data_IF_645970838585
#
_entry.id   IF_645970838585
#
_cell.length_a   1.000
_cell.length_b   1.000
_cell.length_c   1.000
_cell.angle_alpha   90.00
_cell.angle_beta   90.00
_cell.angle_gamma   90.00
#
_symmetry.space_group_name_H-M   'P 1'
#
loop_
_entity.id
_entity.type
_entity.pdbx_description
1 polymer ?
#
# COMPACT_ATOMS: atom_id res chain seq x y z
N UNK A 1 -31.81 -30.63 20.49
CA UNK A 1 -31.98 -31.34 19.56
C UNK A 1 -32.87 -30.92 18.67
N UNK A 2 -33.26 -29.15 18.63
CA UNK A 2 -33.59 -28.80 16.95
C UNK A 2 -32.27 -28.70 15.82
N UNK A 3 -31.33 -28.83 16.06
CA UNK A 3 -29.99 -28.41 15.28
C UNK A 3 -29.91 -29.43 13.70
N UNK A 4 -30.15 -30.97 14.21
CA UNK A 4 -30.27 -31.73 13.11
C UNK A 4 -31.66 -32.18 12.23
N UNK A 5 -32.59 -31.70 12.86
CA UNK A 5 -33.99 -31.05 11.84
C UNK A 5 -33.78 -29.97 10.80
N UNK A 6 -33.28 -29.20 11.35
CA UNK A 6 -32.29 -27.98 10.42
C UNK A 6 -31.65 -28.74 8.83
N UNK A 7 -30.62 -29.12 9.51
CA UNK A 7 -29.73 -29.62 8.57
C UNK A 7 -30.24 -30.86 7.88
N UNK A 8 -31.41 -31.58 7.94
CA UNK A 8 -31.74 -32.65 7.28
C UNK A 8 -32.22 -32.11 6.61
N UNK A 9 -33.40 -30.89 6.31
CA UNK A 9 -34.36 -30.22 5.71
C UNK A 9 -33.73 -29.66 4.54
N UNK A 10 -32.96 -28.60 5.15
CA UNK A 10 -31.95 -27.84 4.01
C UNK A 10 -31.34 -28.72 3.00
N UNK A 11 -30.79 -29.86 3.28
CA UNK A 11 -29.91 -31.09 2.51
C UNK A 11 -30.84 -31.54 1.47
N UNK A 12 -32.20 -31.45 1.63
CA UNK A 12 -33.68 -31.98 1.07
C UNK A 12 -33.79 -30.79 -0.31
N UNK A 13 -33.55 -29.79 0.00
CA UNK A 13 -34.06 -28.28 -1.05
C UNK A 13 -32.53 -27.86 -1.52
N UNK A 14 -31.65 -28.17 -1.29
CA UNK A 14 -30.34 -27.85 -1.80
C UNK A 14 -29.83 -29.56 -2.54
N UNK A 15 -29.98 -30.28 -2.57
CA UNK A 15 -30.24 -31.49 -3.21
C UNK A 15 -30.90 -31.31 -4.88
N UNK A 16 -31.43 -30.24 -5.07
CA UNK A 16 -32.71 -30.51 -5.93
C UNK A 16 -32.45 -29.22 -6.88
N UNK A 17 -31.23 -28.25 -6.36
CA UNK A 17 -30.77 -27.14 -7.52
C UNK A 17 -29.53 -27.71 -8.35
N UNK A 18 -29.47 -27.54 -10.07
CA UNK A 18 -28.96 -27.97 -10.83
C UNK A 18 -27.20 -27.30 -10.00
N UNK A 19 -26.32 -28.12 -9.91
CA UNK A 19 -25.11 -27.56 -9.88
C UNK A 19 -24.63 -26.79 -10.48
N UNK A 20 -25.18 -25.94 -11.84
CA UNK A 20 -24.58 -24.86 -12.44
C UNK A 20 -25.66 -23.65 -11.92
N UNK A 21 -26.90 -23.95 -11.02
CA UNK A 21 -27.10 -22.54 -10.32
C UNK A 21 -26.73 -22.93 -8.84
N UNK A 22 -25.88 -23.68 -8.34
CA UNK A 22 -25.14 -23.30 -7.29
C UNK A 22 -23.64 -22.35 -7.83
N UNK A 23 -23.15 -22.58 -8.47
CA UNK A 23 -21.86 -22.24 -9.36
C UNK A 23 -22.16 -20.54 -9.71
N UNK A 24 -23.62 -20.64 -10.67
CA UNK A 24 -23.82 -19.25 -10.67
C UNK A 24 -24.08 -18.59 -9.62
N UNK A 25 -25.00 -18.89 -8.64
CA UNK A 25 -25.25 -17.87 -7.49
C UNK A 25 -23.80 -17.75 -6.50
N UNK A 26 -23.15 -18.76 -6.58
CA UNK A 26 -21.29 -18.79 -5.92
C UNK A 26 -20.97 -17.25 -7.23
N UNK A 27 -20.77 -17.52 -8.31
CA UNK A 27 -19.91 -16.58 -9.66
C UNK A 27 -20.30 -14.80 -8.75
N UNK A 28 -22.29 -14.64 -8.72
CA UNK A 28 -22.68 -14.08 -8.71
C UNK A 28 -22.32 -13.13 -7.05
N UNK A 29 -22.43 -14.04 -6.20
CA UNK A 29 -21.84 -13.81 -5.24
C UNK A 29 -20.29 -13.07 -4.76
N UNK A 30 -19.74 -13.83 -5.75
CA UNK A 30 -17.80 -13.48 -5.95
C UNK A 30 -17.96 -12.26 -7.12
N UNK A 31 -18.84 -12.06 -8.05
CA UNK A 31 -18.60 -10.72 -8.71
C UNK A 31 -19.53 -9.74 -7.71
N UNK A 32 -20.10 -9.67 -7.05
CA UNK A 32 -20.93 -8.36 -6.46
C UNK A 32 -20.02 -9.01 -5.49
N UNK A 33 -18.83 -9.58 -4.78
CA UNK A 33 -18.11 -9.26 -3.72
C UNK A 33 -17.03 -8.23 -4.38
N UNK A 34 -16.54 -8.33 -5.70
CA UNK A 34 -15.20 -8.00 -6.58
C UNK A 34 -15.32 -6.55 -6.80
N UNK A 35 -16.70 -5.88 -6.59
CA UNK A 35 -16.86 -4.34 -7.64
C UNK A 35 -17.21 -3.27 -6.88
N UNK A 36 -16.94 -3.84 -5.31
CA UNK A 36 -17.40 -2.07 -4.11
C UNK A 36 -16.89 -2.31 -2.91
N UNK A 37 -15.46 -1.78 -2.72
CA UNK A 37 -14.70 -1.28 -1.17
C UNK A 37 -15.75 -1.55 -0.56
N UNK A 38 -17.08 -1.41 -0.30
CA UNK A 38 -17.86 -1.70 0.70
C UNK A 38 -18.20 -3.12 0.85
N UNK A 39 -17.90 -3.78 -0.06
CA UNK A 39 -18.01 -5.04 0.52
C UNK A 39 -16.88 -6.01 1.27
N UNK A 40 -16.13 -6.00 1.09
CA UNK A 40 -14.69 -6.04 2.33
C UNK A 40 -14.86 -6.04 3.78
N UNK A 41 -15.58 -4.54 3.97
CA UNK A 41 -15.63 -3.96 4.99
C UNK A 41 -16.32 -4.53 6.05
N UNK A 42 -17.85 -4.79 5.10
CA UNK A 42 -18.71 -5.02 5.84
C UNK A 42 -18.46 -6.77 5.99
N UNK A 43 -17.96 -7.76 5.07
CA UNK A 43 -17.59 -8.93 5.52
C UNK A 43 -16.90 -9.02 6.43
N UNK A 44 -16.14 -7.98 6.67
CA UNK A 44 -15.21 -8.46 8.31
C UNK A 44 -16.04 -7.81 9.06
N UNK A 45 -16.90 -6.88 9.19
CA UNK A 45 -17.71 -7.10 10.28
C UNK A 45 -17.92 -5.70 10.83
N UNK A 46 -17.67 -4.50 9.50
CA UNK A 46 -17.76 -3.07 10.00
C UNK A 46 -19.11 -2.24 9.34
N UNK A 47 -19.57 -1.35 9.75
CA UNK A 47 -20.84 -0.57 9.42
C UNK A 47 -20.11 0.01 8.30
N UNK A 48 -20.43 -0.07 6.77
CA UNK A 48 -19.47 0.88 6.07
C UNK A 48 -20.39 1.75 5.70
N UNK A 49 -19.77 3.43 5.54
CA UNK A 49 -20.34 4.58 4.82
C UNK A 49 -19.19 5.37 4.58
N UNK A 50 -19.53 5.48 2.99
CA UNK A 50 -19.02 5.99 2.13
C UNK A 50 -19.57 6.41 0.59
N UNK A 51 -18.76 6.60 -0.61
CA UNK A 51 -17.82 7.21 -0.64
C UNK A 51 -18.28 8.78 -0.23
N UNK A 52 -18.01 9.57 0.75
CA UNK A 52 -17.86 11.56 1.02
C UNK A 52 -16.87 11.92 0.74
N UNK A 53 -17.30 13.38 -0.10
CA UNK A 53 -15.95 14.06 -0.21
C UNK A 53 -15.71 14.13 1.60
N UNK A 54 -14.43 14.30 1.19
CA UNK A 54 -13.43 14.99 2.65
C UNK A 54 -13.31 16.38 2.80
N UNK A 55 -13.74 17.21 2.22
CA UNK A 55 -14.04 18.62 2.24
C UNK A 55 -14.67 19.12 2.34
N UNK A 56 -16.01 18.17 2.66
CA UNK A 56 -17.39 19.15 2.65
C UNK A 56 -17.57 19.27 4.15
N UNK A 57 -17.12 19.56 5.15
CA UNK A 57 -16.77 19.69 6.99
C UNK A 57 -18.14 19.89 7.38
N UNK A 58 -19.51 20.60 6.68
CA UNK A 58 -20.89 20.69 6.82
C UNK A 58 -20.99 19.32 6.92
N UNK A 59 -21.33 18.83 5.90
CA UNK A 59 -21.65 17.20 5.24
C UNK A 59 -20.80 15.99 6.54
N UNK A 60 -19.75 16.29 6.66
CA UNK A 60 -19.00 15.87 7.49
C UNK A 60 -19.71 15.48 8.83
N UNK A 61 -19.42 16.78 9.63
CA UNK A 61 -20.38 16.82 10.91
C UNK A 61 -21.58 15.78 11.17
N UNK A 62 -22.73 16.40 10.32
CA UNK A 62 -23.87 15.81 9.98
C UNK A 62 -23.75 13.98 10.34
N UNK A 63 -22.99 13.64 9.62
CA UNK A 63 -22.38 12.13 8.92
C UNK A 63 -21.40 11.50 10.40
N UNK A 64 -21.06 12.67 10.77
CA UNK A 64 -20.33 11.74 12.16
C UNK A 64 -21.48 11.96 13.54
N UNK A 65 -21.99 12.87 13.28
CA UNK A 65 -23.20 13.04 14.79
C UNK A 65 -23.79 12.28 14.55
N UNK A 66 -24.35 11.25 13.23
CA UNK A 66 -25.33 10.35 13.03
C UNK A 66 -24.57 9.06 13.50
N UNK A 67 -23.54 8.68 13.21
CA UNK A 67 -22.36 7.22 13.24
C UNK A 67 -22.29 7.31 14.87
N UNK A 68 -22.10 8.32 15.41
CA UNK A 68 -21.97 7.91 17.32
C UNK A 68 -23.15 7.25 17.52
N UNK A 69 -24.68 7.78 17.39
CA UNK A 69 -25.44 6.93 17.68
C UNK A 69 -25.81 4.93 17.10
N UNK A 70 -24.88 4.73 16.26
CA UNK A 70 -25.08 3.52 15.58
C UNK A 70 -24.14 2.55 16.54
N UNK A 71 -24.66 0.91 16.53
CA UNK A 71 -23.75 0.18 17.63
C UNK A 71 -22.52 -0.72 16.41
N UNK A 72 -21.46 -1.13 17.13
CA UNK A 72 -20.17 -1.44 16.63
C UNK A 72 -19.59 -0.71 15.95
N UNK A 73 -18.52 -1.57 15.49
CA UNK A 73 -17.55 -1.27 14.32
C UNK A 73 -17.99 -0.16 12.97
N UNK A 74 -17.32 0.99 13.12
CA UNK A 74 -18.39 1.57 11.79
C UNK A 74 -16.65 2.23 11.05
N UNK A 75 -16.87 2.03 9.50
CA UNK A 75 -16.11 2.64 8.63
C UNK A 75 -16.25 3.54 7.81
N UNK A 76 -15.78 5.01 7.82
CA UNK A 76 -16.43 6.12 7.09
C UNK A 76 -15.24 6.69 6.21
N UNK A 77 -15.81 6.09 5.12
CA UNK A 77 -14.47 6.55 3.66
C UNK A 77 -14.67 7.69 3.29
N UNK A 78 -13.72 8.34 3.41
CA UNK A 78 -13.61 9.79 2.60
C UNK A 78 -12.69 9.64 1.05
N UNK A 79 -12.95 10.89 0.23
CA UNK A 79 -11.99 11.13 -0.35
C UNK A 79 -11.35 12.63 -0.36
N UNK A 80 -10.36 12.73 -0.09
CA UNK A 80 -9.46 13.86 0.07
C UNK A 80 -8.50 14.05 -0.95
N UNK A 81 -7.81 15.44 -1.05
CA UNK A 81 -6.82 15.71 -2.39
C UNK A 81 -5.39 15.80 -1.12
N UNK A 82 -4.42 15.34 -1.51
CA UNK A 82 -3.51 15.49 -0.43
C UNK A 82 -2.71 16.99 -1.35
N UNK A 83 -2.35 17.64 -0.35
CA UNK A 83 -1.85 19.12 0.34
C UNK A 83 -2.88 19.75 -0.12
N UNK A 84 -4.55 19.77 0.31
CA UNK A 84 -5.51 20.46 -0.06
C UNK A 84 -5.15 22.15 0.61
N UNK A 85 -5.58 22.90 0.15
CA UNK A 85 -5.13 24.40 0.49
C UNK A 85 -3.84 24.81 0.03
N UNK A 86 -3.00 24.19 -0.37
CA UNK A 86 -1.46 24.64 -0.61
C UNK A 86 -1.14 24.35 -2.22
N UNK A 87 -1.61 25.16 -3.29
CA UNK A 87 -1.41 24.71 -4.68
C UNK A 87 -0.30 24.27 -4.95
N UNK A 88 0.80 24.71 -4.77
CA UNK A 88 2.20 24.01 -4.82
C UNK A 88 2.32 22.42 -3.97
N UNK A 89 1.47 21.93 -3.29
CA UNK A 89 1.02 20.82 -2.48
C UNK A 89 0.21 19.54 -3.57
N UNK A 90 -0.89 20.48 -3.94
CA UNK A 90 -1.86 19.90 -4.73
C UNK A 90 -0.83 19.22 -6.07
N UNK A 91 -0.42 20.53 -6.88
CA UNK A 91 0.51 19.89 -8.08
C UNK A 91 1.26 18.84 -8.14
N UNK A 92 2.33 19.10 -7.18
CA UNK A 92 2.73 17.92 -6.26
C UNK A 92 2.57 17.04 -5.23
N UNK A 93 1.90 16.23 -5.15
CA UNK A 93 1.85 15.36 -3.92
C UNK A 93 2.80 14.74 -3.53
N UNK A 94 3.59 14.50 -4.50
CA UNK A 94 4.98 13.51 -4.45
C UNK A 94 6.17 13.89 -3.85
N UNK A 95 6.94 15.11 -4.69
CA UNK A 95 7.87 15.98 -4.30
C UNK A 95 7.73 16.45 -3.26
N UNK A 96 6.61 17.31 -2.70
CA UNK A 96 6.14 18.20 -1.68
C UNK A 96 5.84 17.23 -0.21
N UNK A 97 6.09 15.85 -0.34
CA UNK A 97 5.80 14.73 0.72
C UNK A 97 7.32 14.65 1.37
N UNK A 98 8.07 15.18 1.04
CA UNK A 98 9.67 14.51 1.18
C UNK A 98 10.39 15.96 0.37
N UNK A 99 9.42 16.94 1.21
CA UNK A 99 10.24 18.43 1.35
C UNK A 99 11.59 18.76 2.12
N UNK A 100 12.60 18.72 1.64
CA UNK A 100 13.49 19.39 2.48
C UNK A 100 13.17 21.05 2.33
N UNK A 101 13.43 21.24 3.67
CA UNK A 101 13.24 22.94 4.27
C UNK A 101 12.61 23.98 3.39
N UNK A 102 11.26 23.94 3.98
CA UNK A 102 10.17 24.96 3.55
C UNK A 102 11.21 26.66 3.46
N UNK A 103 11.47 27.06 2.67
CA UNK A 103 11.97 28.61 2.60
C UNK A 103 11.04 29.38 2.87
N UNK A 104 10.37 29.75 4.22
CA UNK A 104 9.22 30.51 4.72
C UNK A 104 8.74 31.48 4.58
N UNK A 105 9.93 32.54 3.15
CA UNK A 105 9.14 34.09 2.76
C UNK A 105 10.38 34.14 1.08
N UNK A 106 9.28 35.08 0.54
CA UNK A 106 10.29 35.97 -0.50
C UNK A 106 10.91 36.74 0.12
N UNK A 107 11.11 37.21 1.09
CA UNK A 107 12.68 37.53 1.47
C UNK A 107 13.81 36.37 1.58
N UNK A 108 13.74 35.30 1.83
CA UNK A 108 14.61 34.11 1.80
C UNK A 108 15.50 34.19 0.43
N UNK A 109 14.46 34.54 -0.46
CA UNK A 109 15.26 34.37 -1.42
C UNK A 109 16.02 35.66 -1.89
N UNK A 110 16.36 36.76 -1.38
CA UNK A 110 17.21 37.84 -1.16
C UNK A 110 18.80 37.38 -0.38
N UNK A 111 18.31 36.81 0.95
CA UNK A 111 19.61 35.97 1.56
C UNK A 111 20.42 34.76 1.48
N UNK A 112 19.30 34.16 0.38
CA UNK A 112 20.29 33.22 -0.28
C UNK A 112 21.19 33.08 -1.39
N UNK A 113 21.41 34.37 -1.77
CA UNK A 113 22.36 34.97 -3.15
C UNK A 113 23.14 34.15 -3.12
N UNK A 114 24.22 33.00 -3.91
CA UNK A 114 25.10 33.39 -4.79
C UNK A 114 26.75 32.82 -3.93
N UNK A 115 26.18 32.22 -2.52
CA UNK A 115 27.24 31.57 -1.86
C UNK A 115 27.81 30.15 -1.53
N UNK A 116 26.74 28.98 -2.26
CA UNK A 116 26.86 27.82 -2.09
C UNK A 116 26.22 26.83 -3.62
N UNK A 117 26.25 27.52 -4.55
CA UNK A 117 25.51 26.60 -5.78
C UNK A 117 26.25 25.81 -6.41
N UNK A 118 28.30 25.75 -5.82
CA UNK A 118 29.65 24.66 -6.49
C UNK A 118 29.56 23.74 -5.80
N UNK A 119 29.29 23.95 -4.50
CA UNK A 119 29.77 22.65 -4.20
C UNK A 119 28.95 21.01 -4.34
N UNK A 120 29.75 20.52 -4.91
CA UNK A 120 29.05 19.02 -6.07
C UNK A 120 28.64 17.91 -4.31
N UNK A 121 27.49 18.25 -3.77
CA UNK A 121 26.60 17.62 -3.20
C UNK A 121 27.01 15.94 -3.53
N UNK A 122 27.78 15.63 -2.10
CA UNK A 122 27.99 14.40 -2.21
C UNK A 122 26.68 13.57 -2.24
N UNK A 123 26.80 12.52 -3.07
CA UNK A 123 25.44 11.56 -3.59
C UNK A 123 25.58 10.99 -2.07
N UNK A 124 23.73 10.98 -1.78
CA UNK A 124 22.72 10.48 -0.56
C UNK A 124 22.79 8.80 -0.84
N UNK A 125 23.32 8.11 0.36
CA UNK A 125 23.38 6.74 0.53
C UNK A 125 22.41 5.90 -0.22
N UNK A 126 21.02 6.39 -0.59
CA UNK A 126 19.70 6.22 -1.32
C UNK A 126 20.36 6.08 -3.05
N UNK A 127 20.43 7.36 -3.62
CA UNK A 127 21.21 7.52 -4.55
C UNK A 127 22.30 6.29 -5.10
N UNK A 128 23.42 6.02 -4.18
CA UNK A 128 24.57 5.11 -4.32
C UNK A 128 23.86 4.06 -4.57
N UNK A 129 22.70 3.67 -3.65
CA UNK A 129 21.96 2.18 -3.56
C UNK A 129 21.75 2.33 -4.78
N UNK A 130 20.96 3.25 -5.42
CA UNK A 130 20.01 3.07 -6.74
C UNK A 130 20.61 3.13 -8.18
N UNK A 131 21.82 3.42 -7.86
CA UNK A 131 22.86 3.37 -8.97
C UNK A 131 23.21 2.01 -9.40
N UNK A 132 24.06 1.32 -7.70
CA UNK A 132 24.21 0.32 -7.72
C UNK A 132 23.35 -1.02 -8.67
N UNK A 133 21.98 -0.73 -7.64
CA UNK A 133 20.75 -1.43 -8.33
C UNK A 133 20.42 -1.84 -9.70
N UNK A 134 20.96 -0.69 -10.55
CA UNK A 134 20.87 -0.31 -11.84
C UNK A 134 21.75 -1.12 -12.58
N UNK A 135 22.99 -0.71 -11.96
CA UNK A 135 24.41 -1.30 -12.70
C UNK A 135 24.11 -3.12 -12.52
N UNK A 136 23.50 -3.68 -11.22
CA UNK A 136 24.21 -4.73 -11.43
C UNK A 136 22.95 -5.86 -12.15
N UNK A 137 21.49 -4.85 -12.12
CA UNK A 137 20.45 -5.43 -12.42
C UNK A 137 20.59 -5.76 -14.56
N UNK A 138 21.29 -4.44 -14.59
CA UNK A 138 21.67 -4.62 -16.09
C UNK A 138 22.62 -5.87 -16.77
N UNK A 139 23.26 -6.34 -16.01
CA UNK A 139 24.32 -7.59 -16.00
C UNK A 139 23.50 -8.96 -15.38
N UNK A 140 23.15 -8.66 -14.04
CA UNK A 140 22.51 -10.60 -13.79
C UNK A 140 20.58 -10.15 -14.01
N UNK A 141 19.84 -10.83 -14.53
CA UNK A 141 18.81 -10.61 -15.05
C UNK A 141 17.94 -11.37 -13.75
N UNK A 142 18.78 -12.17 -12.77
CA UNK A 142 17.88 -12.68 -11.56
C UNK A 142 17.78 -11.83 -10.65
N UNK A 143 18.36 -10.13 -10.66
CA UNK A 143 18.46 -9.47 -9.33
C UNK A 143 16.85 -8.83 -9.50
N UNK A 144 15.82 -8.81 -8.72
CA UNK A 144 14.25 -8.79 -8.32
C UNK A 144 14.93 -7.27 -6.97
N UNK A 145 14.15 -5.91 -7.40
CA UNK A 145 13.80 -5.23 -6.37
C UNK A 145 12.50 -5.31 -5.27
N UNK A 146 12.56 -4.95 -4.37
CA UNK A 146 11.40 -5.46 -3.15
C UNK A 146 11.85 -4.40 -2.69
N UNK A 147 10.57 -3.42 -2.35
CA UNK A 147 10.16 -2.42 -1.69
C UNK A 147 8.90 -2.20 -0.80
N UNK A 148 8.59 -1.65 0.12
CA UNK A 148 7.42 -1.94 1.53
C UNK A 148 6.99 -0.32 0.78
N UNK A 149 6.57 -0.07 -0.45
CA UNK A 149 6.02 1.29 -0.35
C UNK A 149 7.40 2.32 -0.24
N UNK A 150 8.22 2.55 -0.17
CA UNK A 150 9.51 3.49 -0.52
C UNK A 150 10.35 3.39 -1.32
N UNK A 151 10.32 3.31 -2.71
CA UNK A 151 10.82 3.15 -3.53
C UNK A 151 11.45 4.61 -3.73
N UNK A 152 10.68 5.21 -4.14
CA UNK A 152 11.60 7.41 -4.06
C UNK A 152 12.65 7.04 -2.56
N UNK A 153 12.17 7.31 -1.35
CA UNK A 153 13.05 7.24 -0.29
C UNK A 153 14.50 6.24 -0.40
N UNK A 154 14.28 4.95 -0.66
CA UNK A 154 15.36 4.08 -1.23
C UNK A 154 16.33 4.08 -2.51
N UNK A 155 15.58 5.02 -3.09
CA UNK A 155 16.49 5.81 -4.00
C UNK A 155 15.95 4.61 -5.72
N UNK A 156 15.10 4.19 -5.27
CA UNK A 156 14.61 2.79 -6.54
C UNK A 156 14.14 3.74 -7.64
N UNK A 157 13.60 4.81 -7.68
CA UNK A 157 13.00 5.39 -8.77
C UNK A 157 13.63 4.66 -10.27
N UNK A 158 14.70 5.23 -10.47
CA UNK A 158 15.09 4.79 -11.72
C UNK A 158 15.51 3.02 -12.08
N UNK A 159 15.66 2.81 -11.18
CA UNK A 159 15.15 0.78 -11.18
C UNK A 159 13.73 0.47 -11.29
N UNK A 160 12.82 1.55 -10.50
CA UNK A 160 11.23 1.02 -11.64
C UNK A 160 11.24 1.17 -12.75
N UNK A 161 11.84 2.27 -13.32
CA UNK A 161 11.79 2.67 -14.36
C UNK A 161 12.21 2.01 -15.46
N UNK A 162 13.24 1.80 -15.36
CA UNK A 162 14.21 0.88 -16.15
C UNK A 162 14.05 -0.72 -16.34
N UNK A 163 13.41 -1.04 -15.08
CA UNK A 163 13.14 -2.26 -15.09
C UNK A 163 11.61 -2.84 -14.31
N UNK A 164 10.99 -2.54 -14.65
CA UNK A 164 9.60 -2.86 -13.97
C UNK A 164 8.75 -4.04 -14.01
N UNK A 165 9.10 -4.80 -14.77
CA UNK A 165 8.84 -6.12 -14.28
C UNK A 165 9.87 -6.98 -13.06
N UNK A 166 10.51 -6.47 -12.73
CA UNK A 166 11.52 -6.80 -11.66
C UNK A 166 11.59 -5.79 -10.56
N UNK A 167 10.67 -5.30 -10.13
CA UNK A 167 10.26 -3.82 -9.30
C UNK A 167 8.99 -4.23 -8.58
N UNK A 168 9.16 -4.72 -7.33
CA UNK A 168 8.25 -4.84 -6.65
C UNK A 168 7.49 -4.21 -5.41
N UNK A 169 6.73 -3.42 -5.30
CA UNK A 169 6.46 -2.31 -4.72
C UNK A 169 5.26 -3.20 -3.70
N UNK A 170 5.41 -3.78 -2.87
CA UNK A 170 4.38 -4.06 -1.52
C UNK A 170 3.49 -3.74 -0.38
N UNK A 171 3.81 -2.44 -1.04
CA UNK A 171 2.26 -1.40 -0.61
C UNK A 171 3.20 -1.14 0.99
N UNK A 172 2.58 -1.10 2.32
CA UNK A 172 3.24 -1.02 3.59
C UNK A 172 2.83 -2.33 3.97
N UNK A 173 3.86 -3.36 4.11
CA UNK A 173 3.50 -4.37 3.93
C UNK A 173 4.96 -5.06 4.51
N UNK A 174 5.99 -4.82 5.25
CA UNK A 174 7.49 -4.88 5.42
C UNK A 174 7.39 -7.03 5.96
N UNK A 175 6.37 -7.48 5.99
CA UNK A 175 6.42 -8.53 6.84
C UNK A 175 6.12 -9.33 5.57
N UNK A 176 5.48 -9.19 4.81
CA UNK A 176 4.82 -9.55 3.17
C UNK A 176 6.33 -9.08 2.53
N UNK A 177 7.00 -8.05 2.53
CA UNK A 177 8.52 -8.15 1.52
C UNK A 177 9.25 -9.00 2.02
N UNK A 178 9.54 -9.22 2.89
CA UNK A 178 10.86 -10.22 3.79
C UNK A 178 10.50 -11.44 3.40
N UNK A 179 9.10 -11.79 2.87
CA UNK A 179 9.07 -13.62 3.00
C UNK A 179 8.54 -13.65 1.62
N UNK A 180 7.76 -12.47 0.90
CA UNK A 180 8.06 -12.87 -0.47
C UNK A 180 9.47 -12.87 -1.24
N UNK A 181 10.90 -12.00 -0.58
CA UNK A 181 11.87 -11.94 -0.98
C UNK A 181 12.19 -13.75 -0.66
N UNK A 182 12.20 -14.18 0.52
CA UNK A 182 12.60 -15.77 0.78
C UNK A 182 12.05 -16.97 -0.32
N UNK A 183 10.60 -16.54 -0.37
CA UNK A 183 10.24 -17.25 -1.61
C UNK A 183 10.66 -17.00 -2.95
N UNK A 184 11.17 -16.09 -3.40
CA UNK A 184 11.96 -15.45 -4.50
C UNK A 184 13.40 -16.23 -4.58
N UNK A 185 13.85 -16.07 -3.34
CA UNK A 185 15.21 -17.12 -3.17
C UNK A 185 14.79 -18.25 -3.24
N UNK A 186 14.01 -19.02 -2.95
CA UNK A 186 14.06 -20.63 -2.91
C UNK A 186 14.42 -20.66 -4.11
N UNK A 187 13.33 -19.83 -5.46
CA UNK A 187 13.09 -20.15 -7.11
C UNK A 187 14.23 -19.74 -7.14
N UNK A 188 15.73 -19.30 -6.39
CA UNK A 188 16.91 -19.23 -7.25
C UNK A 188 17.16 -17.83 -7.65
N UNK A 189 16.14 -16.70 -7.61
CA UNK A 189 16.07 -15.45 -7.70
C UNK A 189 17.16 -14.79 -6.68
N UNK A 190 17.28 -13.53 -6.90
CA UNK A 190 18.15 -12.91 -6.13
C UNK A 190 17.60 -11.55 -5.49
N UNK A 191 17.24 -11.53 -4.41
CA UNK A 191 15.61 -10.33 -4.11
C UNK A 191 16.66 -9.77 -3.70
N UNK A 192 16.35 -8.30 -3.72
CA UNK A 192 16.88 -7.01 -2.52
C UNK A 192 15.76 -6.46 -2.18
N UNK A 193 15.84 -6.60 -1.11
CA UNK A 193 14.71 -5.98 0.14
C UNK A 193 15.32 -4.63 0.43
N UNK A 194 14.86 -3.55 -0.15
CA UNK A 194 15.16 -2.18 0.23
C UNK A 194 14.17 -1.67 1.39
N UNK A 195 14.19 -1.44 2.49
CA UNK A 195 13.80 -1.16 3.73
C UNK A 195 14.67 -0.25 4.57
N UNK A 196 13.88 0.54 5.50
CA UNK A 196 14.49 1.32 6.80
C UNK A 196 14.90 0.38 7.66
N UNK A 197 15.93 1.03 8.59
CA UNK A 197 15.97 0.12 9.77
C UNK A 197 14.89 0.10 10.71
N UNK A 198 14.17 1.12 10.94
CA UNK A 198 12.99 1.34 11.69
C UNK A 198 11.29 0.37 10.99
N UNK A 199 11.40 -0.01 9.84
CA UNK A 199 10.81 -0.61 9.04
C UNK A 199 10.77 -1.95 9.46
N UNK A 200 12.53 -2.02 9.13
CA UNK A 200 12.28 -3.82 9.27
C UNK A 200 12.28 -4.15 10.57
N UNK A 201 11.86 -3.58 11.61
CA UNK A 201 12.20 -4.06 13.11
C UNK A 201 10.12 -4.87 12.81
N UNK A 202 9.17 -4.83 11.93
CA UNK A 202 7.71 -5.25 11.59
C UNK A 202 8.03 -6.23 11.20
N UNK A 203 9.44 -6.20 10.08
CA UNK A 203 9.60 -8.08 10.08
C UNK A 203 10.30 -9.02 10.21
N UNK A 204 10.98 -8.20 11.59
CA UNK A 204 11.91 -9.39 12.52
C UNK A 204 11.84 -10.56 12.34
N UNK A 205 10.72 -10.88 12.46
CA UNK A 205 9.98 -12.77 12.92
C UNK A 205 10.46 -13.13 11.21
N UNK A 206 10.11 -12.79 10.38
CA UNK A 206 10.01 -13.11 8.94
C UNK A 206 11.34 -13.00 8.62
N UNK A 207 12.38 -12.05 8.60
CA UNK A 207 13.88 -12.12 9.00
C UNK A 207 14.54 -13.35 9.48
N UNK A 208 13.90 -13.70 10.72
CA UNK A 208 14.59 -14.95 11.41
C UNK A 208 14.05 -16.33 10.68
N UNK A 209 12.78 -16.16 10.72
CA UNK A 209 12.14 -17.51 10.65
C UNK A 209 11.72 -18.00 9.14
N UNK A 210 11.60 -16.99 8.04
CA UNK A 210 11.21 -17.34 6.67
C UNK A 210 12.44 -17.39 6.27
N UNK A 211 14.06 -16.46 6.34
CA UNK A 211 15.21 -16.39 5.58
C UNK A 211 16.18 -16.29 6.42
N UNK A 212 16.49 -16.54 7.66
CA UNK A 212 17.71 -17.16 8.29
C UNK A 212 17.56 -18.86 8.52
N UNK A 213 16.79 -18.95 8.99
CA UNK A 213 16.59 -20.37 9.15
C UNK A 213 16.35 -21.40 8.27
N UNK A 214 16.34 -21.17 6.88
CA UNK A 214 16.37 -21.83 5.79
C UNK A 214 17.67 -22.13 5.65
#
# INVERSE_FOLDING_TARGET
KPYNFIRKGSKRVLSKVPPALKAAHRAEEYLKGMVSPGTLFEEIGFNYIGLIDGHDISRLVEILENMKTLRGPKLLHMITQKGKGYIESENDPFGMHAMSKVEASPEAKFASSSADRNLKKAPTYSQVFGDWMCAVASKDPNLIGITPAMGEGSGMQKFAENFPERFHDVAIAEQHAVTFAAGLACEKSKPVVAIYSTFLQRAYDQLIHDVALQ
#
